data_IF_053717941103
#
_entry.id   IF_053717941103
#
_cell.length_a   1.000
_cell.length_b   1.000
_cell.length_c   1.000
_cell.angle_alpha   90.00
_cell.angle_beta   90.00
_cell.angle_gamma   90.00
#
_symmetry.space_group_name_H-M   'P 1'
#
loop_
_entity.id
_entity.type
_entity.pdbx_description
1 polymer ?
#
# COMPACT_ATOMS: atom_id res chain seq x y z
N UNK A 1 -15.38 46.59 -22.62
CA UNK A 1 -16.71 45.42 -22.54
C UNK A 1 -17.04 44.93 -21.35
N UNK A 2 -17.99 46.07 -20.87
CA UNK A 2 -19.38 45.83 -20.43
C UNK A 2 -19.60 43.76 -19.43
N UNK A 3 -20.19 43.65 -18.66
CA UNK A 3 -20.84 44.71 -17.11
C UNK A 3 -21.17 43.65 -16.16
N UNK A 4 -21.33 44.06 -15.08
CA UNK A 4 -21.87 43.36 -13.76
C UNK A 4 -22.91 43.81 -12.94
N UNK A 5 -24.02 42.89 -13.22
CA UNK A 5 -25.37 43.79 -12.64
C UNK A 5 -26.53 42.66 -12.66
N UNK A 6 -26.81 41.68 -11.46
CA UNK A 6 -28.22 41.65 -11.77
C UNK A 6 -29.10 40.65 -12.08
N UNK A 7 -29.98 39.86 -11.41
CA UNK A 7 -30.59 39.72 -10.18
C UNK A 7 -31.22 38.50 -9.49
N UNK A 8 -31.20 37.97 -8.67
CA UNK A 8 -32.03 37.38 -7.89
C UNK A 8 -33.12 36.44 -8.45
N UNK A 9 -33.39 34.96 -7.40
CA UNK A 9 -34.41 34.83 -7.14
C UNK A 9 -34.58 33.00 -6.34
N UNK A 10 -34.50 32.56 -5.49
CA UNK A 10 -35.70 32.55 -4.64
C UNK A 10 -36.11 31.27 -5.07
N UNK A 11 -35.93 29.45 -4.46
CA UNK A 11 -36.82 28.95 -3.31
C UNK A 11 -36.12 27.79 -3.39
N UNK A 12 -35.63 27.21 -1.98
CA UNK A 12 -36.45 26.98 -0.51
C UNK A 12 -37.41 26.04 -0.56
N UNK A 13 -36.90 24.43 -0.28
CA UNK A 13 -37.45 23.32 0.29
C UNK A 13 -36.60 22.27 0.08
N UNK A 14 -35.88 21.61 1.12
CA UNK A 14 -36.34 21.83 2.78
C UNK A 14 -37.49 20.08 2.62
N UNK A 15 -37.06 19.10 2.52
CA UNK A 15 -37.80 18.20 3.76
C UNK A 15 -36.67 17.16 4.10
N UNK A 16 -36.67 17.22 5.44
CA UNK A 16 -36.33 15.92 6.36
C UNK A 16 -37.10 14.71 6.31
N UNK A 17 -36.72 13.64 6.45
CA UNK A 17 -37.38 12.78 6.63
C UNK A 17 -36.53 11.41 7.28
N UNK A 18 -36.32 11.58 8.96
CA UNK A 18 -35.57 10.89 9.66
C UNK A 18 -36.17 9.55 9.66
N UNK A 19 -36.07 8.51 9.75
CA UNK A 19 -36.91 7.43 10.52
C UNK A 19 -35.95 5.98 11.27
N UNK A 20 -35.02 6.42 12.32
CA UNK A 20 -34.49 5.30 13.15
C UNK A 20 -35.00 3.59 12.70
N UNK A 21 -33.96 2.46 12.80
CA UNK A 21 -34.28 1.66 14.00
C UNK A 21 -32.85 1.24 13.83
N UNK A 22 -31.89 0.87 15.09
CA UNK A 22 -31.23 0.37 15.63
C UNK A 22 -32.54 -1.25 16.04
N UNK A 23 -31.06 -2.62 15.63
CA UNK A 23 -31.39 -3.88 16.90
C UNK A 23 -29.84 -4.14 16.56
N UNK A 24 -29.40 -4.33 17.94
CA UNK A 24 -28.19 -5.55 17.85
C UNK A 24 -28.99 -7.16 17.36
N UNK A 25 -28.69 -8.05 16.47
CA UNK A 25 -28.25 -9.46 17.12
C UNK A 25 -27.34 -10.51 16.56
N UNK A 26 -26.04 -11.05 17.23
CA UNK A 26 -25.39 -12.17 16.80
C UNK A 26 -25.87 -13.12 17.70
N UNK A 27 -26.02 -14.20 17.46
CA UNK A 27 -25.29 -15.01 18.28
C UNK A 27 -24.73 -16.24 17.54
N UNK A 28 -23.76 -17.19 17.63
CA UNK A 28 -23.39 -18.38 17.31
C UNK A 28 -24.52 -19.28 17.12
N UNK A 29 -24.24 -20.93 16.45
CA UNK A 29 -24.58 -21.81 16.88
C UNK A 29 -23.57 -22.78 16.19
N UNK A 30 -23.06 -23.03 16.78
CA UNK A 30 -22.25 -24.82 16.97
C UNK A 30 -22.87 -26.08 16.79
N UNK A 31 -22.48 -26.70 16.29
CA UNK A 31 -23.07 -28.16 15.96
C UNK A 31 -22.68 -28.88 14.83
N UNK A 32 -21.38 -29.10 14.60
CA UNK A 32 -20.59 -30.57 15.15
C UNK A 32 -21.00 -31.80 14.52
N UNK A 33 -20.13 -32.51 13.93
CA UNK A 33 -20.50 -33.65 13.61
C UNK A 33 -20.98 -34.46 12.05
N UNK A 34 -20.55 -34.97 11.13
CA UNK A 34 -19.42 -36.23 11.08
C UNK A 34 -18.56 -36.48 9.85
N UNK A 35 -17.03 -36.71 9.60
CA UNK A 35 -16.70 -37.20 8.81
C UNK A 35 -16.85 -38.03 7.71
N UNK A 36 -16.62 -37.84 6.67
CA UNK A 36 -16.03 -38.77 5.72
C UNK A 36 -15.11 -38.35 4.65
N UNK A 37 -14.29 -39.31 4.46
CA UNK A 37 -12.85 -39.26 3.40
C UNK A 37 -11.93 -38.23 2.93
N UNK A 38 -10.84 -38.42 3.52
CA UNK A 38 -9.58 -37.39 2.77
C UNK A 38 -9.85 -37.58 1.55
N UNK A 39 -9.90 -36.58 0.69
CA UNK A 39 -9.47 -36.78 -0.94
C UNK A 39 -8.25 -35.77 -1.22
N UNK A 40 -6.84 -36.45 -1.10
CA UNK A 40 -5.65 -35.53 -1.14
C UNK A 40 -5.72 -34.89 -2.17
N UNK A 41 -5.84 -34.00 -3.01
CA UNK A 41 -5.13 -33.39 -3.86
C UNK A 41 -3.40 -33.43 -3.84
N UNK A 42 -3.45 -34.98 -4.92
CA UNK A 42 -2.45 -35.15 -5.11
C UNK A 42 -1.79 -34.17 -6.56
N UNK A 43 -0.82 -33.28 -6.27
CA UNK A 43 -0.73 -32.68 -7.78
C UNK A 43 -0.21 -33.43 -8.27
N UNK A 44 -1.02 -33.64 -9.65
CA UNK A 44 -0.93 -34.72 -10.93
C UNK A 44 0.77 -34.35 -11.16
N UNK A 45 0.96 -36.03 -10.77
CA UNK A 45 2.59 -36.27 -11.19
C UNK A 45 3.39 -35.51 -12.57
N UNK A 46 3.65 -34.87 -12.56
CA UNK A 46 4.48 -34.71 -14.45
C UNK A 46 4.51 -35.96 -13.62
N UNK A 47 4.16 -36.92 -15.44
CA UNK A 47 4.69 -38.48 -15.42
C UNK A 47 6.60 -38.39 -15.57
N UNK A 48 7.09 -38.97 -14.08
CA UNK A 48 8.28 -39.24 -14.25
C UNK A 48 8.15 -40.45 -14.84
N UNK A 49 8.56 -40.22 -16.58
CA UNK A 49 9.21 -41.06 -17.56
C UNK A 49 10.81 -41.14 -17.13
N UNK A 50 10.30 -42.65 -15.93
CA UNK A 50 11.75 -42.98 -16.07
C UNK A 50 12.06 -43.61 -16.94
N UNK A 51 13.61 -41.90 -17.07
CA UNK A 51 14.14 -42.34 -18.72
C UNK A 51 14.80 -43.85 -17.62
N UNK A 52 14.36 -44.58 -18.66
CA UNK A 52 14.70 -45.87 -19.25
C UNK A 52 16.06 -45.72 -19.29
N UNK A 53 17.40 -46.07 -18.21
CA UNK A 53 18.33 -45.71 -18.60
C UNK A 53 18.40 -47.41 -19.53
N UNK A 54 18.11 -47.07 -20.68
CA UNK A 54 18.53 -47.37 -21.75
C UNK A 54 20.22 -47.75 -22.14
N UNK A 55 20.59 -48.61 -21.03
CA UNK A 55 21.67 -49.04 -21.48
C UNK A 55 22.44 -49.20 -22.58
N UNK A 56 23.22 -47.85 -22.88
CA UNK A 56 24.21 -47.61 -23.86
C UNK A 56 25.44 -49.05 -23.51
N UNK A 57 24.55 -50.28 -23.38
CA UNK A 57 25.24 -51.24 -24.27
C UNK A 57 25.96 -50.51 -25.63
N UNK A 58 27.31 -49.74 -25.51
CA UNK A 58 27.95 -48.95 -26.35
C UNK A 58 27.75 -50.01 -27.62
N UNK A 59 27.38 -49.85 -28.51
CA UNK A 59 27.37 -50.73 -30.24
C UNK A 59 28.73 -51.07 -30.23
N UNK A 60 28.97 -52.22 -29.72
CA UNK A 60 30.66 -52.57 -29.72
C UNK A 60 30.19 -52.57 -31.26
N UNK A 61 31.24 -51.73 -32.06
CA UNK A 61 31.14 -51.90 -34.16
C UNK A 61 31.47 -53.13 -33.37
N UNK A 62 31.47 -53.94 -34.27
CA UNK A 62 31.99 -55.34 -34.65
C UNK A 62 33.06 -54.91 -35.78
N UNK A 63 32.87 -54.12 -36.30
CA UNK A 63 34.12 -54.13 -37.54
C UNK A 63 34.06 -52.83 -37.54
N UNK A 64 35.62 -52.13 -37.31
CA UNK A 64 35.94 -50.53 -38.02
C UNK A 64 36.20 -50.42 -39.65
N UNK A 65 36.01 -49.02 -39.51
CA UNK A 65 36.45 -48.51 -40.67
C UNK A 65 37.96 -49.54 -41.44
N UNK A 66 39.03 -49.63 -40.45
CA UNK A 66 40.11 -50.11 -40.92
C UNK A 66 40.20 -51.68 -41.28
N UNK A 67 39.14 -52.22 -40.45
CA UNK A 67 38.75 -53.58 -40.61
C UNK A 67 38.54 -53.72 -42.08
N UNK A 68 37.10 -53.29 -42.60
CA UNK A 68 36.65 -53.63 -43.51
C UNK A 68 37.65 -53.09 -44.80
N UNK A 69 38.95 -52.17 -45.05
CA UNK A 69 39.70 -52.20 -45.86
C UNK A 69 40.42 -53.32 -45.96
N UNK A 70 40.91 -53.71 -44.73
CA UNK A 70 42.20 -55.11 -44.41
C UNK A 70 41.37 -56.70 -44.32
N UNK A 71 40.09 -56.60 -44.79
CA UNK A 71 39.35 -57.54 -44.66
C UNK A 71 39.77 -58.93 -46.00
N UNK A 72 40.05 -59.60 -45.95
CA UNK A 72 40.73 -60.57 -46.87
C UNK A 72 39.45 -61.80 -47.23
N UNK A 73 38.94 -62.25 -48.33
CA UNK A 73 38.53 -63.38 -48.62
C UNK A 73 39.08 -64.44 -49.01
N UNK A 74 38.37 -65.80 -48.52
CA UNK A 74 38.91 -66.96 -49.51
C UNK A 74 38.35 -66.91 -50.51
N UNK A 75 39.16 -67.51 -52.02
CA UNK A 75 38.74 -67.77 -52.98
C UNK A 75 37.99 -68.85 -53.00
N UNK A 76 36.80 -68.83 -53.65
CA UNK A 76 35.83 -70.29 -54.40
C UNK A 76 36.11 -70.16 -55.71
N UNK A 77 35.53 -71.52 -55.99
CA UNK A 77 35.29 -71.48 -57.71
C UNK A 77 33.78 -71.51 -57.71
N UNK A 78 33.75 -70.14 -58.66
CA UNK A 78 32.39 -69.11 -59.15
C UNK A 78 32.22 -68.25 -57.99
N UNK A 79 33.48 -67.30 -57.45
CA UNK A 79 33.60 -65.99 -56.70
C UNK A 79 33.09 -64.98 -57.38
N UNK A 80 32.87 -64.04 -56.46
CA UNK A 80 33.09 -62.79 -57.02
C UNK A 80 34.27 -61.97 -57.74
N UNK A 81 34.10 -60.89 -58.40
CA UNK A 81 35.35 -60.47 -58.84
C UNK A 81 36.13 -59.61 -57.63
N UNK A 82 37.54 -60.43 -57.20
CA UNK A 82 37.92 -59.45 -56.36
C UNK A 82 38.64 -57.98 -56.09
N UNK A 83 38.35 -57.16 -57.64
CA UNK A 83 38.78 -55.80 -57.61
C UNK A 83 37.53 -55.11 -57.48
N UNK A 84 36.63 -55.73 -58.26
CA UNK A 84 34.82 -54.99 -57.78
C UNK A 84 34.67 -55.09 -56.42
N UNK A 85 34.62 -56.23 -55.83
CA UNK A 85 35.11 -56.36 -53.82
C UNK A 85 35.64 -55.54 -53.40
N UNK A 86 36.84 -55.21 -53.01
CA UNK A 86 37.97 -54.72 -52.54
C UNK A 86 37.19 -53.04 -53.05
N UNK A 87 37.08 -53.01 -54.00
CA UNK A 87 36.78 -51.47 -54.21
C UNK A 87 34.86 -50.62 -53.58
N UNK A 88 34.16 -51.85 -53.61
CA UNK A 88 33.67 -51.57 -52.74
C UNK A 88 33.44 -51.46 -51.33
N UNK A 89 34.28 -52.38 -51.01
CA UNK A 89 34.61 -52.45 -49.33
C UNK A 89 35.20 -50.95 -49.22
N UNK A 90 36.14 -50.25 -49.58
CA UNK A 90 36.53 -49.34 -49.68
C UNK A 90 36.05 -47.94 -49.62
N UNK A 91 34.98 -48.22 -50.53
CA UNK A 91 33.85 -47.08 -50.63
C UNK A 91 32.90 -47.49 -49.22
N UNK A 92 32.46 -48.12 -48.69
CA UNK A 92 31.37 -48.49 -47.81
C UNK A 92 32.67 -47.89 -46.18
N UNK A 93 33.91 -48.53 -46.02
CA UNK A 93 34.89 -48.06 -44.86
C UNK A 93 35.04 -46.53 -44.92
N UNK A 94 34.64 -45.56 -46.04
CA UNK A 94 34.57 -44.35 -46.21
C UNK A 94 33.28 -43.40 -45.79
N UNK A 95 32.71 -44.45 -46.29
CA UNK A 95 31.22 -43.69 -46.07
C UNK A 95 30.87 -44.64 -44.27
N UNK A 96 31.40 -45.18 -43.88
CA UNK A 96 30.76 -45.60 -42.46
C UNK A 96 32.39 -44.31 -41.68
N UNK A 97 33.02 -44.27 -42.00
CA UNK A 97 34.24 -43.43 -41.52
C UNK A 97 33.71 -41.98 -41.35
N UNK A 98 32.78 -41.77 -42.42
CA UNK A 98 32.54 -40.32 -42.33
C UNK A 98 31.09 -40.42 -41.51
N UNK A 99 30.00 -41.28 -41.26
CA UNK A 99 29.13 -41.77 -40.31
C UNK A 99 29.39 -41.50 -39.07
N UNK A 100 30.83 -42.23 -38.69
CA UNK A 100 31.45 -41.93 -37.12
C UNK A 100 31.45 -40.88 -36.84
N UNK A 101 31.99 -40.02 -37.78
CA UNK A 101 32.68 -38.84 -37.58
C UNK A 101 31.47 -37.88 -37.11
N UNK A 102 30.36 -38.16 -37.68
CA UNK A 102 29.14 -37.45 -37.65
C UNK A 102 28.60 -37.55 -36.54
N UNK A 103 28.60 -38.70 -35.82
CA UNK A 103 28.00 -39.24 -34.95
C UNK A 103 28.56 -39.23 -33.84
N UNK A 104 30.13 -38.73 -33.65
CA UNK A 104 30.89 -37.81 -32.68
C UNK A 104 30.68 -36.53 -32.28
N UNK A 105 30.45 -36.11 -33.55
CA UNK A 105 29.90 -34.64 -33.61
C UNK A 105 28.63 -34.34 -33.18
N UNK A 106 27.55 -35.29 -33.68
CA UNK A 106 26.25 -35.34 -33.05
C UNK A 106 25.91 -35.35 -31.88
N UNK A 107 27.61 -36.18 -31.29
CA UNK A 107 26.66 -36.48 -29.55
C UNK A 107 27.93 -35.24 -28.98
N UNK A 108 28.79 -34.82 -29.25
CA UNK A 108 29.57 -33.73 -28.53
C UNK A 108 28.35 -32.78 -28.88
N UNK A 109 27.52 -32.29 -29.72
CA UNK A 109 26.80 -31.30 -29.88
C UNK A 109 25.39 -31.40 -28.84
N UNK A 110 24.89 -32.69 -28.83
CA UNK A 110 23.94 -33.26 -27.79
C UNK A 110 24.35 -32.90 -26.51
N UNK A 111 25.99 -33.24 -26.08
CA UNK A 111 26.15 -32.47 -24.73
C UNK A 111 26.20 -31.27 -24.46
N UNK A 112 26.75 -30.59 -25.31
CA UNK A 112 26.74 -28.66 -25.57
C UNK A 112 25.53 -28.29 -25.12
N UNK A 113 24.24 -29.06 -25.62
CA UNK A 113 23.27 -28.24 -25.70
C UNK A 113 22.55 -28.43 -24.26
N UNK A 114 22.79 -29.78 -24.13
CA UNK A 114 21.99 -30.49 -22.53
C UNK A 114 22.49 -29.17 -21.35
N UNK A 115 23.89 -29.39 -21.74
CA UNK A 115 24.52 -28.38 -20.44
C UNK A 115 23.99 -27.30 -20.68
N UNK A 116 23.54 -26.40 -21.95
CA UNK A 116 23.44 -24.84 -22.38
C UNK A 116 21.45 -25.04 -21.81
N UNK A 117 21.04 -25.58 -21.68
CA UNK A 117 19.48 -26.21 -21.31
C UNK A 117 19.55 -26.39 -20.25
N UNK A 118 20.67 -26.74 -19.50
CA UNK A 118 20.48 -27.18 -17.72
C UNK A 118 20.99 -25.29 -17.48
N UNK A 119 21.65 -24.48 -17.58
CA UNK A 119 22.56 -23.18 -17.31
C UNK A 119 21.06 -22.41 -17.64
N UNK A 120 20.19 -22.53 -18.89
CA UNK A 120 19.05 -21.76 -18.81
C UNK A 120 17.83 -22.10 -17.99
N UNK A 121 17.93 -23.28 -17.40
CA UNK A 121 16.75 -23.82 -16.59
C UNK A 121 16.88 -22.80 -15.09
N UNK A 122 18.07 -23.17 -14.71
CA UNK A 122 18.56 -22.70 -13.61
C UNK A 122 18.71 -20.82 -13.78
N UNK A 123 18.85 -20.32 -14.90
CA UNK A 123 18.87 -18.95 -14.78
C UNK A 123 17.53 -18.34 -14.72
N UNK A 124 16.33 -19.06 -15.91
CA UNK A 124 15.10 -19.26 -15.36
C UNK A 124 14.16 -19.32 -14.06
N UNK A 125 15.02 -20.11 -13.06
CA UNK A 125 14.21 -20.49 -11.93
C UNK A 125 14.94 -19.33 -10.90
N UNK A 126 16.53 -18.68 -10.80
CA UNK A 126 16.75 -17.53 -10.92
C UNK A 126 15.65 -16.14 -10.63
N UNK A 127 15.74 -16.34 -11.83
CA UNK A 127 14.84 -15.22 -12.50
C UNK A 127 13.28 -15.27 -11.82
N UNK A 128 12.88 -16.38 -11.66
CA UNK A 128 11.06 -16.76 -10.78
C UNK A 128 11.75 -16.76 -9.67
N UNK A 129 12.57 -16.68 -8.60
CA UNK A 129 12.61 -16.45 -7.45
C UNK A 129 13.30 -15.43 -7.37
N UNK A 130 14.07 -14.45 -7.73
CA UNK A 130 14.08 -12.81 -7.80
C UNK A 130 12.69 -11.95 -7.88
N UNK A 131 11.82 -12.58 -9.34
CA UNK A 131 10.50 -12.10 -9.64
C UNK A 131 9.62 -12.40 -8.19
N UNK A 132 9.40 -13.38 -7.37
CA UNK A 132 8.78 -13.51 -6.11
C UNK A 132 9.01 -12.67 -5.24
N UNK A 133 10.34 -12.92 -5.04
CA UNK A 133 11.03 -11.69 -3.75
C UNK A 133 10.55 -10.44 -4.31
N UNK A 134 10.67 -10.01 -5.41
CA UNK A 134 10.68 -8.30 -6.03
C UNK A 134 8.97 -7.98 -5.92
N UNK A 135 7.69 -8.97 -5.80
CA UNK A 135 6.52 -8.93 -5.49
C UNK A 135 6.62 -8.89 -4.08
N UNK A 136 6.82 -9.85 -3.46
CA UNK A 136 6.86 -9.70 -2.18
C UNK A 136 7.05 -8.55 -1.13
N UNK A 137 8.37 -7.80 -2.05
CA UNK A 137 8.88 -6.81 -1.45
C UNK A 137 7.73 -5.40 -1.50
N UNK A 138 7.54 -5.22 -2.82
CA UNK A 138 6.22 -4.61 -3.67
C UNK A 138 5.40 -4.25 -2.70
N UNK A 139 4.40 -5.70 -2.33
CA UNK A 139 3.43 -5.79 -1.40
C UNK A 139 3.58 -5.25 0.39
N UNK A 140 5.30 -5.75 0.66
CA UNK A 140 5.33 -5.60 2.12
C UNK A 140 5.05 -3.41 1.71
N UNK A 141 6.59 -3.24 0.87
CA UNK A 141 6.09 -1.50 1.46
C UNK A 141 4.74 -1.29 0.90
N UNK A 142 3.81 -1.17 0.14
CA UNK A 142 2.61 -1.09 -0.13
C UNK A 142 2.01 -1.30 1.60
N UNK A 143 2.00 -2.51 1.76
CA UNK A 143 1.32 -2.67 3.34
C UNK A 143 1.87 -1.77 4.07
N UNK A 144 3.50 -1.50 4.22
CA UNK A 144 3.74 -0.32 5.53
C UNK A 144 3.31 1.03 5.40
N UNK A 145 3.51 1.16 3.75
CA UNK A 145 3.17 2.71 3.48
C UNK A 145 1.46 3.13 3.60
N UNK A 146 0.42 2.22 3.63
CA UNK A 146 -0.75 2.47 3.86
C UNK A 146 -0.76 2.39 5.88
N UNK A 147 -0.25 1.49 6.36
CA UNK A 147 0.05 1.32 7.83
C UNK A 147 0.56 2.66 8.60
N UNK A 148 1.56 3.10 7.87
CA UNK A 148 1.83 4.31 8.19
C UNK A 148 1.15 5.53 7.84
N UNK A 149 0.25 5.59 6.99
CA UNK A 149 -0.77 6.91 6.38
C UNK A 149 -1.59 6.61 7.13
N UNK A 150 -2.18 5.52 7.60
CA UNK A 150 -3.19 5.48 8.84
C UNK A 150 -3.22 5.71 10.18
N UNK A 151 -1.70 5.71 10.38
CA UNK A 151 -1.01 6.37 11.56
C UNK A 151 -0.62 7.84 11.62
N UNK A 152 -0.11 8.46 10.56
CA UNK A 152 -0.38 10.08 10.38
C UNK A 152 -1.83 10.58 10.06
N UNK A 153 -2.43 9.84 9.59
CA UNK A 153 -4.17 10.21 9.50
C UNK A 153 -4.36 10.54 11.11
N UNK A 154 -4.27 9.44 12.01
CA UNK A 154 -4.87 9.05 13.11
C UNK A 154 -3.76 9.88 14.89
N UNK A 155 -2.55 10.13 13.75
CA UNK A 155 -1.80 11.38 15.45
C UNK A 155 -2.24 12.69 14.49
N UNK A 156 -2.53 13.24 12.98
CA UNK A 156 -2.74 14.47 12.67
C UNK A 156 -4.64 14.71 13.64
N UNK A 157 -5.39 13.85 13.37
CA UNK A 157 -6.92 13.69 13.77
C UNK A 157 -6.56 14.07 15.46
N UNK A 158 -5.95 13.35 16.35
CA UNK A 158 -5.51 13.40 17.79
C UNK A 158 -5.09 14.42 18.30
N UNK A 159 -3.92 15.47 17.16
CA UNK A 159 -3.56 17.09 17.15
C UNK A 159 -4.24 17.50 17.09
N UNK A 160 -5.32 17.37 15.80
CA UNK A 160 -6.37 18.73 15.81
C UNK A 160 -7.15 18.09 17.01
N UNK A 161 -7.57 17.45 17.63
CA UNK A 161 -8.82 17.94 18.76
C UNK A 161 -8.20 18.09 19.89
N UNK A 162 -6.90 17.74 20.12
CA UNK A 162 -5.86 18.43 21.47
C UNK A 162 -6.01 20.22 21.11
N UNK A 163 -5.91 20.23 20.17
CA UNK A 163 -5.57 21.77 19.28
C UNK A 163 -6.88 22.37 19.78
N UNK A 164 -8.31 21.97 19.58
CA UNK A 164 -9.67 22.05 19.87
C UNK A 164 -9.88 22.39 20.94
N UNK A 165 -9.31 21.55 21.66
CA UNK A 165 -9.68 21.64 23.40
C UNK A 165 -9.25 22.71 24.05
N UNK A 166 -8.02 22.91 23.78
CA UNK A 166 -7.09 23.99 24.04
C UNK A 166 -7.92 25.05 23.58
N UNK A 167 -8.33 25.37 22.58
CA UNK A 167 -8.59 26.42 21.85
C UNK A 167 -10.30 27.11 22.20
N UNK A 168 -10.74 26.29 22.93
CA UNK A 168 -12.46 26.12 23.79
C UNK A 168 -11.75 26.60 25.14
N UNK A 169 -10.56 25.89 25.77
CA UNK A 169 -10.62 26.46 26.91
C UNK A 169 -9.99 27.73 26.99
N UNK A 170 -9.49 28.32 26.06
CA UNK A 170 -8.28 29.47 25.97
C UNK A 170 -9.43 30.53 25.67
N UNK A 171 -10.53 30.40 24.52
CA UNK A 171 -11.72 31.00 24.60
C UNK A 171 -12.64 31.68 25.67
N UNK A 172 -13.13 30.09 26.76
CA UNK A 172 -13.92 29.89 27.90
C UNK A 172 -13.06 31.35 28.80
N UNK A 173 -11.60 31.31 28.87
CA UNK A 173 -11.01 31.77 30.21
C UNK A 173 -11.03 33.64 29.20
N UNK A 174 -10.95 33.54 27.84
CA UNK A 174 -10.71 34.98 27.61
C UNK A 174 -11.96 35.62 27.75
N UNK A 175 -13.70 34.40 27.40
CA UNK A 175 -14.68 34.95 27.91
C UNK A 175 -15.28 35.67 29.52
N UNK A 176 -14.20 34.80 30.26
CA UNK A 176 -14.56 35.15 31.51
C UNK A 176 -13.93 36.60 32.14
N UNK A 177 -12.60 36.65 31.28
CA UNK A 177 -11.56 37.86 31.62
C UNK A 177 -12.37 39.05 30.97
N UNK A 178 -13.34 39.35 29.97
CA UNK A 178 -13.92 39.98 29.12
C UNK A 178 -15.74 40.31 29.65
N UNK A 179 -15.63 39.07 30.75
CA UNK A 179 -16.78 39.32 31.44
C UNK A 179 -16.45 40.13 32.99
N UNK A 180 -15.74 39.94 33.38
CA UNK A 180 -14.76 40.24 34.56
C UNK A 180 -14.73 41.47 34.40
N UNK A 181 -14.09 42.19 32.96
CA UNK A 181 -13.80 43.31 33.04
C UNK A 181 -15.09 44.34 32.50
N UNK A 182 -15.87 44.02 31.59
CA UNK A 182 -17.40 44.47 31.84
C UNK A 182 -18.40 44.88 33.46
N UNK A 183 -17.99 43.75 34.55
CA UNK A 183 -18.62 44.24 35.76
C UNK A 183 -17.51 44.99 36.21
N UNK A 184 -16.49 45.08 36.42
CA UNK A 184 -15.90 46.15 36.82
C UNK A 184 -15.76 47.75 36.23
N UNK A 185 -16.00 47.32 34.58
CA UNK A 185 -16.75 49.25 34.39
C UNK A 185 -17.61 49.10 34.62
N UNK A 186 -18.87 48.37 35.14
CA UNK A 186 -20.26 48.99 35.32
C UNK A 186 -20.01 49.07 36.90
N UNK A 187 -19.28 48.73 37.89
CA UNK A 187 -18.86 49.27 39.58
C UNK A 187 -18.11 50.69 39.17
N UNK A 188 -17.43 51.19 38.51
CA UNK A 188 -16.73 52.24 38.32
C UNK A 188 -17.91 52.96 37.39
N UNK A 189 -18.60 52.92 36.70
CA UNK A 189 -19.29 53.70 36.40
C UNK A 189 -20.83 54.31 37.53
N UNK A 190 -21.33 53.02 38.16
CA UNK A 190 -22.38 53.20 39.39
C UNK A 190 -21.21 54.18 40.26
N UNK A 191 -20.07 54.13 41.04
CA UNK A 191 -19.34 54.38 42.02
C UNK A 191 -18.84 55.93 41.51
N UNK A 192 -18.89 56.38 40.32
CA UNK A 192 -18.75 57.71 39.81
C UNK A 192 -20.31 58.00 39.45
N UNK A 193 -20.90 57.68 39.22
CA UNK A 193 -22.41 58.44 39.43
C UNK A 193 -23.41 58.60 41.19
N UNK A 194 -22.84 57.55 41.59
CA UNK A 194 -22.73 57.90 43.54
C UNK A 194 -22.02 59.36 43.45
N UNK A 195 -20.69 59.08 43.11
CA UNK A 195 -20.35 60.62 43.59
C UNK A 195 -20.49 61.39 43.20
N UNK A 196 -20.73 61.40 41.98
CA UNK A 196 -21.83 62.69 41.38
C UNK A 196 -23.10 63.23 41.85
N UNK A 197 -23.64 62.44 42.42
CA UNK A 197 -24.76 62.36 43.34
C UNK A 197 -24.69 63.20 44.38
N UNK A 198 -23.50 62.83 45.33
CA UNK A 198 -23.47 62.88 46.35
C UNK A 198 -22.86 64.10 46.60
N UNK A 199 -21.57 64.78 45.54
CA UNK A 199 -21.32 66.36 45.23
C UNK A 199 -22.71 67.16 45.03
N UNK A 200 -23.14 66.91 44.23
CA UNK A 200 -24.53 67.61 43.93
C UNK A 200 -25.51 67.83 45.41
N UNK A 201 -25.72 66.84 46.28
CA UNK A 201 -26.49 67.21 46.57
C UNK A 201 -25.74 67.91 47.85
N UNK A 202 -24.72 67.67 48.29
CA UNK A 202 -23.45 68.97 49.52
C UNK A 202 -23.85 69.99 48.70
N UNK A 203 -23.50 70.34 47.31
CA UNK A 203 -23.64 71.94 46.85
C UNK A 203 -25.46 72.05 47.07
N UNK A 204 -26.21 71.38 47.12
CA UNK A 204 -27.26 71.65 47.41
C UNK A 204 -27.61 72.46 48.39
N UNK A 205 -27.28 71.46 49.44
CA UNK A 205 -26.92 71.39 51.04
C UNK A 205 -26.82 72.74 50.92
N UNK A 206 -25.25 73.26 51.10
CA UNK A 206 -24.40 74.54 50.67
C UNK A 206 -25.62 76.12 50.72
N UNK A 207 -25.92 75.76 49.23
CA UNK A 207 -26.68 77.00 48.68
C UNK A 207 -27.72 76.89 49.51
N UNK A 208 -28.72 76.01 49.92
CA UNK A 208 -29.59 76.29 50.96
C UNK A 208 -29.22 76.94 52.47
N UNK A 209 -27.69 76.50 52.80
CA UNK A 209 -27.53 77.07 54.11
C UNK A 209 -27.42 78.55 53.57
N UNK A 210 -26.83 78.66 52.57
CA UNK A 210 -26.67 80.25 52.16
C UNK A 210 -27.91 81.43 52.27
N UNK A 211 -28.93 80.75 51.22
CA UNK A 211 -29.90 81.34 51.64
C UNK A 211 -30.60 81.67 53.15
N UNK A 212 -30.84 80.30 53.60
CA UNK A 212 -31.19 80.85 54.61
C UNK A 212 -30.64 81.54 55.56
N UNK A 213 -28.99 82.21 55.84
CA UNK A 213 -28.24 82.75 56.41
C UNK A 213 -28.28 84.07 56.05
N UNK A 214 -29.01 84.45 54.46
CA UNK A 214 -29.26 85.72 53.59
C UNK A 214 -30.79 86.12 54.04
N UNK A 215 -31.40 85.06 54.07
CA UNK A 215 -32.98 85.45 54.87
C UNK A 215 -32.75 85.98 56.07
N UNK A 216 -32.23 85.20 57.22
CA UNK A 216 -31.97 85.53 58.06
C UNK A 216 -31.43 86.82 58.65
N UNK A 217 -30.08 87.08 57.80
CA UNK A 217 -29.57 88.78 57.96
C UNK A 217 -30.75 89.74 57.36
N UNK A 218 -31.64 89.59 56.46
CA UNK A 218 -32.14 90.28 55.69
C UNK A 218 -33.14 90.82 56.92
N UNK A 219 -33.78 89.03 57.71
CA UNK A 219 -34.68 89.90 59.19
C UNK A 219 -34.37 90.92 59.70
N UNK A 220 -32.90 90.13 60.01
CA UNK A 220 -32.20 91.39 61.46
C UNK A 220 -31.84 92.88 61.03
N UNK A 221 -32.02 93.07 59.90
CA UNK A 221 -31.82 94.33 59.22
C UNK A 221 -33.23 95.31 59.19
N UNK A 222 -34.25 94.65 59.12
CA UNK A 222 -35.79 94.84 58.68
C UNK A 222 -36.55 95.20 60.45
N UNK A 223 -36.01 94.90 60.87
CA UNK A 223 -36.15 94.95 62.51
C UNK A 223 -35.40 97.11 63.35
N UNK A 224 -36.77 97.29 63.52
CA UNK A 224 -35.42 98.97 63.88
C UNK A 224 -34.83 99.10 64.50
#
# INVERSE_FOLDING_TARGET
>A
MFDPALSKRHNSSDNRGEHERSVLDTPERHGARASASGGSLEPEGVGTHAREKGSSRGLRMNVSPLDLRQQRFRSGFRGFDKVEVTAFLAAVADDYEQALRETDRLRQDVTRLEALIGEHREHEKNLKATLMTAQKLADDIKANAQEEAHRIIGDAERRSDLLLEKTQARLEDVQREIDGMKLKRRDVETTMESTIQTLRNTLEYIREQEARERDEKILIHRVK
#
